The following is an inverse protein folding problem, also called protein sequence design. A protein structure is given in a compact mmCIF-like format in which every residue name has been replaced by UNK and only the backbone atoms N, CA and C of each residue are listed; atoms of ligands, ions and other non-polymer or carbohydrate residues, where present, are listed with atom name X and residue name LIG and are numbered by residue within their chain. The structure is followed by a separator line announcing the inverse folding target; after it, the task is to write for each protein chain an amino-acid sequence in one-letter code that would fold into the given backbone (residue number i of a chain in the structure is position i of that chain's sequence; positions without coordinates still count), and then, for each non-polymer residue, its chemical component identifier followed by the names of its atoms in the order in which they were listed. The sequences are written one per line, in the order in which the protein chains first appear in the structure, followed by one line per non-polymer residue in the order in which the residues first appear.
data_IF_633353714665
#
_entry.id   IF_633353714665
#
_cell.length_a   1.000
_cell.length_b   1.000
_cell.length_c   1.000
_cell.angle_alpha   90.00
_cell.angle_beta   90.00
_cell.angle_gamma   90.00
#
_symmetry.space_group_name_H-M   'P 1'
#
loop_
_entity.id
_entity.type
_entity.pdbx_description
1 polymer ?
#
# COMPACT_ATOMS: atom_id res chain seq x y z
N UNK A 1 3.62 -16.97 -26.01
CA UNK A 1 4.02 -15.96 -24.86
C UNK A 1 4.33 -17.03 -23.66
N UNK A 2 5.29 -16.81 -22.74
CA UNK A 2 5.87 -17.35 -21.66
C UNK A 2 4.88 -16.93 -20.21
N UNK A 3 4.64 -17.86 -19.39
CA UNK A 3 3.71 -17.83 -17.92
C UNK A 3 4.44 -16.41 -17.20
N UNK A 4 5.62 -16.30 -17.12
CA UNK A 4 6.01 -15.35 -16.22
C UNK A 4 5.89 -13.83 -17.45
N UNK A 5 5.73 -13.96 -18.23
CA UNK A 5 5.41 -12.68 -18.91
C UNK A 5 3.74 -12.13 -18.64
N UNK A 6 2.68 -13.09 -18.53
CA UNK A 6 1.28 -12.81 -18.28
C UNK A 6 1.42 -12.47 -16.87
N UNK A 7 2.17 -13.19 -15.82
CA UNK A 7 1.83 -12.54 -14.26
C UNK A 7 2.69 -11.61 -14.38
N UNK A 8 3.81 -11.18 -14.62
CA UNK A 8 4.15 -9.39 -14.60
C UNK A 8 3.03 -8.72 -15.06
N UNK A 9 2.69 -9.07 -16.26
CA UNK A 9 1.43 -7.74 -17.18
C UNK A 9 0.29 -7.66 -16.03
N UNK A 10 -0.26 -9.01 -15.49
CA UNK A 10 -1.30 -8.50 -14.82
C UNK A 10 -0.93 -7.84 -13.44
N UNK A 11 0.29 -8.19 -13.13
CA UNK A 11 0.82 -7.32 -11.80
C UNK A 11 1.08 -6.06 -12.04
N UNK A 12 1.53 -5.78 -13.28
CA UNK A 12 1.72 -4.18 -13.61
C UNK A 12 0.43 -3.57 -14.15
N UNK A 13 -0.43 -3.93 -14.57
CA UNK A 13 -1.81 -3.38 -14.69
C UNK A 13 -2.76 -3.50 -13.52
N UNK A 14 -2.40 -4.22 -12.55
CA UNK A 14 -3.37 -4.34 -10.93
C UNK A 14 -2.41 -2.94 -10.80
N UNK A 15 -1.28 -2.84 -10.68
CA UNK A 15 0.26 -1.57 -9.85
C UNK A 15 -0.46 -0.18 -10.28
N UNK A 16 -0.66 -0.26 -11.30
CA UNK A 16 -0.87 0.85 -12.32
C UNK A 16 -2.45 1.71 -12.31
N UNK A 17 -3.15 0.97 -12.24
CA UNK A 17 -5.03 0.85 -11.92
C UNK A 17 -4.75 1.21 -10.47
N UNK A 18 -4.31 0.54 -9.20
CA UNK A 18 -4.62 1.08 -8.49
C UNK A 18 -3.69 2.57 -8.26
N UNK A 19 -2.57 2.74 -8.80
CA UNK A 19 -2.32 3.93 -8.38
C UNK A 19 -2.94 5.22 -8.81
N UNK A 20 -3.29 4.65 -10.22
CA UNK A 20 -4.33 5.46 -10.56
C UNK A 20 -5.33 5.60 -9.98
N UNK A 21 -6.05 4.91 -9.15
CA UNK A 21 -7.66 5.26 -8.69
C UNK A 21 -7.31 5.89 -7.01
N UNK A 22 -5.89 5.20 -6.19
CA UNK A 22 -5.55 6.18 -5.51
C UNK A 22 -5.39 7.82 -5.27
N UNK A 23 -4.77 8.29 -6.78
CA UNK A 23 -4.60 9.34 -7.31
C UNK A 23 -5.92 10.39 -7.68
N UNK A 24 -6.92 9.20 -8.06
CA UNK A 24 -8.46 10.03 -8.52
C UNK A 24 -9.22 10.37 -7.17
N UNK A 25 -8.41 9.29 -6.14
CA UNK A 25 -9.35 9.65 -4.99
C UNK A 25 -8.39 10.60 -3.80
N UNK A 26 -7.96 11.25 -4.18
CA UNK A 26 -6.83 12.24 -3.16
C UNK A 26 -5.70 12.02 -2.64
N UNK A 27 -5.54 10.34 -3.26
CA UNK A 27 -4.54 10.07 -1.48
C UNK A 27 -3.01 10.35 -1.93
N UNK A 28 -2.42 10.46 -1.37
CA UNK A 28 -1.03 10.68 -1.98
C UNK A 28 -0.50 9.90 -1.65
N UNK A 29 0.52 9.94 -3.14
CA UNK A 29 1.30 8.44 -2.97
C UNK A 29 3.22 8.89 -2.30
N UNK A 30 3.73 8.61 -1.74
CA UNK A 30 4.55 8.92 -1.08
C UNK A 30 6.24 7.95 -2.16
N UNK A 31 5.80 7.17 -2.51
CA UNK A 31 6.39 5.87 -3.31
C UNK A 31 5.92 5.15 -3.90
N UNK A 32 6.59 4.31 -5.10
CA UNK A 32 5.74 3.51 -6.18
C UNK A 32 7.61 2.28 -6.75
N UNK A 33 7.44 1.22 -5.75
CA UNK A 33 8.32 0.35 -5.78
C UNK A 33 7.40 -0.82 -6.59
N UNK A 34 7.57 -1.09 -7.71
CA UNK A 34 6.83 -1.62 -8.61
C UNK A 34 8.10 -3.51 -8.69
N UNK A 35 9.44 -2.74 -8.48
CA UNK A 35 10.15 -4.97 -8.04
C UNK A 35 9.27 -5.07 -6.96
N UNK A 36 9.02 -4.50 -5.35
CA UNK A 36 8.35 -4.94 -4.75
C UNK A 36 6.85 -5.24 -4.45
N UNK A 37 6.16 -4.78 -5.49
CA UNK A 37 4.64 -4.72 -5.85
C UNK A 37 4.21 -3.83 -4.59
N UNK A 38 4.40 -2.79 -4.11
CA UNK A 38 4.60 -1.73 -2.89
C UNK A 38 4.44 -0.20 -3.36
N UNK A 39 3.28 0.28 -2.82
CA UNK A 39 2.81 1.70 -3.13
C UNK A 39 2.69 2.05 -1.86
N UNK A 40 3.66 2.83 -1.45
CA UNK A 40 3.60 3.86 0.20
C UNK A 40 2.96 5.29 0.33
N UNK A 41 1.80 5.54 1.08
CA UNK A 41 0.99 6.20 0.91
C UNK A 41 1.34 7.35 2.75
N UNK A 42 1.15 8.26 2.18
CA UNK A 42 1.04 9.16 3.71
C UNK A 42 0.27 8.50 5.01
N UNK A 43 0.33 8.70 6.50
CA UNK A 43 -0.51 8.11 7.27
C UNK A 43 -1.38 8.83 7.02
N UNK A 44 -1.14 10.34 6.84
CA UNK A 44 -2.94 11.34 7.31
C UNK A 44 -3.90 10.92 5.77
N UNK A 45 -3.32 9.81 5.22
CA UNK A 45 -5.05 9.40 3.88
C UNK A 45 -4.97 8.33 4.34
N UNK A 46 -4.60 7.43 5.99
CA UNK A 46 -4.75 6.12 5.90
C UNK A 46 -6.90 5.82 6.31
N UNK A 47 -6.82 7.17 6.57
CA UNK A 47 -8.96 7.05 6.94
C UNK A 47 -9.26 6.82 5.44
N UNK A 48 -9.01 8.13 4.37
CA UNK A 48 -9.17 7.77 3.08
C UNK A 48 -9.13 6.64 2.52
N UNK A 49 -7.59 6.08 2.87
CA UNK A 49 -7.63 4.86 1.63
C UNK A 49 -8.65 3.80 2.43
N UNK A 50 -9.15 3.90 3.86
CA UNK A 50 -10.20 2.78 4.41
C UNK A 50 -11.50 2.96 4.22
N UNK A 51 -11.79 4.78 3.54
CA UNK A 51 -13.25 4.67 3.24
C UNK A 51 -13.12 4.14 1.78
N UNK A 52 -12.33 4.36 0.99
CA UNK A 52 -12.35 4.18 -0.65
C UNK A 52 -12.14 2.83 -1.06
N UNK A 53 -11.11 2.24 0.03
CA UNK A 53 -10.52 0.93 -0.44
C UNK A 53 -10.55 -0.10 0.57
N UNK A 54 -11.80 -0.08 1.75
CA UNK A 54 -11.52 -0.46 2.92
C UNK A 54 -12.38 -2.42 2.44
N UNK A 55 -13.00 -2.34 1.01
CA UNK A 55 -13.88 -3.49 1.37
C UNK A 55 -12.70 -4.58 0.19
N UNK A 56 -11.70 -4.03 -0.12
CA UNK A 56 -10.86 -4.48 -0.66
C UNK A 56 -9.77 -4.76 0.06
N UNK A 57 -9.53 -4.32 1.33
CA UNK A 57 -8.11 -4.56 2.17
C UNK A 57 -7.74 -6.13 2.64
N UNK A 58 -6.32 -6.60 2.14
CA UNK A 58 -6.64 -8.05 2.58
C UNK A 58 -5.24 -8.03 3.67
N UNK A 59 -5.11 -9.15 4.18
CA UNK A 59 -3.63 -9.43 4.39
C UNK A 59 -3.11 -8.06 5.70
N UNK A 60 -3.34 -7.73 6.43
CA UNK A 60 -3.29 -6.29 7.08
C UNK A 60 -2.23 -7.11 8.28
N UNK A 61 -0.95 -6.27 7.78
CA UNK A 61 0.22 -6.69 9.06
C UNK A 61 1.20 -5.18 9.46
N UNK A 62 1.48 -5.57 10.34
CA UNK A 62 2.12 -4.32 11.00
C UNK A 62 3.47 -5.07 11.55
N UNK A 63 4.90 -4.18 11.73
CA UNK A 63 6.03 -4.69 12.19
C UNK A 63 6.55 -3.19 12.24
N UNK A 64 7.30 -3.41 13.75
CA UNK A 64 8.12 -2.18 14.16
C UNK A 64 9.40 -2.21 13.44
N UNK A 65 9.79 -0.84 13.23
CA UNK A 65 10.61 -0.39 12.12
C UNK A 65 11.97 0.56 12.80
N UNK A 66 12.08 0.60 14.21
CA UNK A 66 12.93 1.49 14.61
C UNK A 66 11.76 2.22 15.46
N UNK A 67 11.60 3.58 15.38
CA UNK A 67 10.64 4.47 16.00
C UNK A 67 9.22 4.36 15.45
N UNK A 68 9.37 3.64 14.35
CA UNK A 68 7.78 3.28 13.27
C UNK A 68 7.54 2.39 13.41
N UNK A 69 5.98 2.22 13.57
CA UNK A 69 5.71 0.91 12.61
C UNK A 69 5.06 1.04 11.21
N UNK A 70 5.57 -0.16 10.46
CA UNK A 70 5.44 0.02 9.07
C UNK A 70 4.22 -0.95 8.99
N UNK A 71 2.98 -0.53 8.37
CA UNK A 71 2.05 -0.97 8.24
C UNK A 71 1.59 -1.44 6.46
N UNK A 72 1.15 -2.85 6.85
CA UNK A 72 1.30 -2.83 5.40
C UNK A 72 -0.39 -3.68 5.24
N UNK A 73 -1.03 -3.08 3.86
CA UNK A 73 -2.10 -3.91 3.69
C UNK A 73 -1.70 -4.29 2.17
N UNK A 74 -2.62 -5.53 1.89
CA UNK A 74 -3.07 -5.73 0.27
C UNK A 74 -4.34 -4.80 -0.48
N UNK A 75 -4.34 -4.61 -1.46
CA UNK A 75 -5.03 -4.28 -2.79
C UNK A 75 -4.89 -5.11 -3.98
N UNK A 76 -5.51 -5.66 -4.39
CA UNK A 76 -6.55 -5.91 -5.89
C UNK A 76 -4.38 -6.66 -5.54
N UNK A 77 -4.55 -7.34 -4.70
CA UNK A 77 -2.61 -8.02 -4.76
C UNK A 77 -1.39 -7.16 -4.48
N UNK A 78 -1.65 -5.99 -4.72
CA UNK A 78 -0.52 -4.57 -4.34
C UNK A 78 -0.57 -4.64 -2.99
N UNK A 79 0.86 -4.28 -2.52
CA UNK A 79 1.02 -3.97 -1.05
C UNK A 79 1.19 -2.64 -0.78
N UNK A 80 0.18 -2.16 0.19
CA UNK A 80 0.21 -0.82 0.27
C UNK A 80 0.88 -0.51 1.82
N UNK A 81 1.86 0.74 1.93
CA UNK A 81 2.24 0.75 3.18
C UNK A 81 2.34 2.14 3.27
N UNK A 82 1.86 2.13 4.88
CA UNK A 82 2.26 3.40 5.61
C UNK A 82 2.88 3.49 7.29
N UNK A 83 3.76 4.71 7.29
CA UNK A 83 4.53 4.38 8.50
C UNK A 83 3.43 5.22 9.59
N UNK A 84 3.50 4.89 10.74
CA UNK A 84 2.86 5.32 11.52
C UNK A 84 3.91 5.84 13.30
N UNK A 85 3.92 6.41 13.75
CA UNK A 85 4.95 6.74 15.00
C UNK A 85 4.71 5.66 15.75
N UNK A 86 5.48 5.14 16.76
CA UNK A 86 5.37 4.04 17.58
C UNK A 86 5.57 4.41 18.81
N UNK A 87 4.48 5.54 19.43
CA UNK A 87 4.60 6.20 20.81
C UNK A 87 5.43 5.52 21.76
N UNK A 88 6.37 6.49 22.06
CA UNK A 88 6.78 5.35 23.44
C UNK A 88 5.69 6.01 24.19
N UNK A 89 5.93 5.16 25.29
CA UNK A 89 4.94 5.07 26.78
C UNK A 89 6.25 5.87 27.40
N UNK A 90 6.29 7.02 27.52
CA UNK A 90 6.36 7.15 29.28
C UNK A 90 6.14 7.07 30.20
N UNK A 91 6.59 6.18 30.63
CA UNK A 91 6.16 5.85 31.90
C UNK A 91 7.36 6.56 32.81
#
# INVERSE_FOLDING_TARGET
MSILTEEFSAKLEAFNALTRDMRKAGIVIKALVLADNKIFVDQRNVELLSLQFGHELRGMRCSADGRFARNMAKIRGVGVVWFTLIKEQND
#
